data_IF_619276495706
#
_entry.id   IF_619276495706
#
_cell.length_a   1.000
_cell.length_b   1.000
_cell.length_c   1.000
_cell.angle_alpha   90.00
_cell.angle_beta   90.00
_cell.angle_gamma   90.00
#
_symmetry.space_group_name_H-M   'P 1'
#
loop_
_entity.id
_entity.type
_entity.pdbx_description
1 polymer ?
#
# COMPACT_ATOMS: atom_id res chain seq x y z
N UNK A 1 -35.60 -16.96 -8.32
CA UNK A 1 -35.32 -17.89 -7.43
C UNK A 1 -34.30 -17.03 -6.41
N UNK A 2 -34.57 -17.33 -5.22
CA UNK A 2 -33.59 -15.92 -4.38
C UNK A 2 -32.18 -16.77 -4.36
N UNK A 3 -31.44 -15.99 -4.46
CA UNK A 3 -30.11 -16.55 -3.90
C UNK A 3 -29.67 -17.35 -2.75
N UNK A 4 -29.70 -18.80 -2.57
CA UNK A 4 -29.57 -19.47 -1.56
C UNK A 4 -28.37 -18.76 -0.64
N UNK A 5 -27.06 -18.41 -1.28
CA UNK A 5 -25.90 -17.67 -0.41
C UNK A 5 -26.35 -16.36 0.11
N UNK A 6 -27.81 -15.53 0.00
CA UNK A 6 -27.87 -14.13 0.51
C UNK A 6 -28.66 -15.12 1.79
N UNK A 7 -29.21 -16.20 2.66
CA UNK A 7 -29.64 -16.45 3.36
C UNK A 7 -28.77 -16.47 4.67
N UNK A 8 -27.06 -16.58 4.28
CA UNK A 8 -26.35 -16.42 5.64
C UNK A 8 -25.72 -15.28 5.48
N UNK A 9 -25.94 -14.46 6.22
CA UNK A 9 -25.34 -13.48 6.65
C UNK A 9 -23.86 -13.34 6.78
N UNK A 10 -23.00 -12.48 6.55
CA UNK A 10 -21.65 -12.63 6.74
C UNK A 10 -21.75 -12.29 8.18
N UNK A 11 -20.66 -12.95 9.62
CA UNK A 11 -20.50 -12.81 10.86
C UNK A 11 -18.67 -12.77 11.66
N UNK A 12 -18.96 -11.92 12.20
CA UNK A 12 -17.75 -12.26 12.91
C UNK A 12 -17.90 -11.73 14.52
N UNK A 13 -18.15 -12.72 15.47
CA UNK A 13 -18.74 -12.92 17.00
C UNK A 13 -17.17 -13.15 17.95
N UNK A 14 -17.02 -12.44 18.85
CA UNK A 14 -16.09 -13.15 19.75
C UNK A 14 -16.60 -14.24 20.70
N UNK A 15 -15.81 -14.98 20.43
CA UNK A 15 -15.78 -16.59 21.53
C UNK A 15 -15.31 -16.94 22.75
N UNK A 16 -14.02 -15.55 22.56
CA UNK A 16 -13.75 -15.51 23.97
C UNK A 16 -12.48 -13.93 23.77
N UNK A 17 -11.45 -13.99 24.69
CA UNK A 17 -11.20 -12.79 24.76
C UNK A 17 -10.62 -11.93 23.52
N UNK A 18 -9.85 -13.05 22.74
CA UNK A 18 -8.94 -12.76 21.61
C UNK A 18 -9.08 -13.26 20.55
N UNK A 19 -10.18 -14.35 20.65
CA UNK A 19 -10.53 -15.60 19.59
C UNK A 19 -11.92 -15.16 18.49
N UNK A 20 -12.48 -15.12 17.47
CA UNK A 20 -13.16 -15.00 16.52
C UNK A 20 -13.93 -15.90 16.10
N UNK A 21 -15.01 -16.18 16.46
CA UNK A 21 -15.93 -16.99 15.35
C UNK A 21 -16.05 -16.43 13.81
N UNK A 22 -16.01 -16.47 12.51
CA UNK A 22 -16.39 -16.49 11.26
C UNK A 22 -16.85 -17.26 10.77
N UNK A 23 -18.13 -16.52 10.44
CA UNK A 23 -19.27 -17.51 9.61
C UNK A 23 -19.71 -16.49 8.49
N UNK A 24 -19.83 -17.23 6.88
CA UNK A 24 -19.67 -16.77 5.85
C UNK A 24 -20.51 -17.93 4.65
N UNK A 25 -21.15 -17.99 4.12
CA UNK A 25 -21.45 -18.53 3.12
C UNK A 25 -20.69 -18.84 1.91
N UNK A 26 -20.18 -20.04 1.83
CA UNK A 26 -19.03 -20.56 0.37
C UNK A 26 -19.61 -21.05 -0.64
N UNK A 27 -19.10 -21.21 -1.81
CA UNK A 27 -19.55 -21.98 -2.87
C UNK A 27 -18.13 -23.03 -3.21
N UNK A 28 -19.10 -24.44 -3.56
CA UNK A 28 -18.00 -25.52 -3.82
C UNK A 28 -16.50 -25.62 -4.29
N UNK A 29 -16.99 -24.61 -5.25
CA UNK A 29 -15.47 -24.03 -6.02
C UNK A 29 -14.89 -23.50 -5.00
N UNK A 30 -15.13 -22.80 -3.96
CA UNK A 30 -13.96 -22.04 -3.26
C UNK A 30 -13.74 -23.18 -2.14
N UNK A 31 -14.55 -23.97 -2.13
CA UNK A 31 -14.12 -25.01 -0.33
C UNK A 31 -13.15 -25.97 -1.22
N UNK A 32 -13.22 -26.22 -2.72
CA UNK A 32 -12.31 -27.39 -3.45
C UNK A 32 -11.16 -26.26 -3.45
N UNK A 33 -11.01 -24.77 -3.63
CA UNK A 33 -9.57 -24.14 -3.67
C UNK A 33 -9.20 -23.89 -2.71
N UNK A 34 -9.76 -24.17 -1.54
CA UNK A 34 -9.54 -23.98 -0.11
C UNK A 34 -8.62 -24.95 0.01
N UNK A 35 -9.14 -26.02 -0.17
CA UNK A 35 -8.67 -27.18 0.20
C UNK A 35 -6.88 -27.77 -0.79
N UNK A 36 -7.21 -27.43 -2.06
CA UNK A 36 -6.18 -27.59 -2.68
C UNK A 36 -4.75 -26.68 -2.33
N UNK A 37 -5.15 -25.82 -1.68
CA UNK A 37 -4.54 -24.46 -1.45
C UNK A 37 -3.42 -24.85 0.10
N UNK A 38 -4.46 -25.36 0.90
CA UNK A 38 -3.97 -26.07 1.93
C UNK A 38 -3.11 -27.34 2.03
N UNK A 39 -3.50 -28.25 0.99
CA UNK A 39 -2.91 -29.38 0.80
C UNK A 39 -1.04 -28.87 0.33
N UNK A 40 -1.00 -27.74 -0.87
CA UNK A 40 -0.08 -27.76 -1.34
C UNK A 40 0.73 -26.82 -0.33
N UNK A 41 0.05 -26.07 1.03
CA UNK A 41 0.95 -25.84 2.21
C UNK A 41 1.36 -26.37 3.07
N UNK A 42 0.26 -27.87 3.19
CA UNK A 42 0.94 -28.82 4.17
C UNK A 42 1.66 -29.60 3.52
N UNK A 43 2.58 -29.74 2.08
CA UNK A 43 3.10 -30.84 1.40
C UNK A 43 4.78 -29.82 2.05
N UNK A 44 4.39 -28.25 1.80
CA UNK A 44 5.65 -27.54 1.82
C UNK A 44 6.16 -27.70 3.20
N UNK A 45 5.22 -27.45 4.37
CA UNK A 45 5.49 -27.75 5.69
C UNK A 45 5.75 -28.93 6.20
N UNK A 46 5.59 -29.76 5.54
CA UNK A 46 5.42 -31.40 6.15
C UNK A 46 4.68 -31.36 7.34
N UNK A 47 3.61 -30.58 7.11
CA UNK A 47 2.57 -31.24 8.43
C UNK A 47 0.92 -30.53 7.93
N UNK A 48 0.14 -31.00 8.65
CA UNK A 48 -1.26 -30.64 8.48
C UNK A 48 -1.65 -28.68 9.00
N UNK A 49 -1.73 -28.35 7.81
CA UNK A 49 -2.23 -26.60 7.74
C UNK A 49 -3.49 -26.31 8.15
N UNK A 50 -4.02 -25.75 8.96
CA UNK A 50 -5.31 -25.28 9.29
C UNK A 50 -5.74 -24.11 8.68
N UNK A 51 -7.43 -24.04 8.04
CA UNK A 51 -7.73 -22.97 7.46
C UNK A 51 -7.53 -21.40 8.07
N UNK A 52 -7.32 -21.12 9.44
CA UNK A 52 -6.97 -19.75 9.77
C UNK A 52 -5.37 -19.77 9.25
N UNK A 53 -4.49 -20.56 9.35
CA UNK A 53 -3.03 -20.40 8.84
C UNK A 53 -2.62 -20.02 7.53
N UNK A 54 -3.71 -21.17 6.86
CA UNK A 54 -3.22 -20.75 5.62
C UNK A 54 -4.21 -19.34 4.84
N UNK A 55 -5.38 -19.00 5.38
CA UNK A 55 -5.74 -17.53 5.09
C UNK A 55 -5.15 -16.48 5.62
N UNK A 56 -4.65 -16.52 6.39
CA UNK A 56 -4.02 -15.56 6.99
C UNK A 56 -2.52 -15.56 6.83
N UNK A 57 -1.70 -16.54 5.97
CA UNK A 57 -0.67 -16.53 5.03
C UNK A 57 -1.22 -15.30 3.74
N UNK A 58 -2.54 -16.08 3.19
CA UNK A 58 -2.85 -15.40 2.01
C UNK A 58 -3.11 -14.02 2.36
N UNK A 59 -3.67 -13.56 3.04
CA UNK A 59 -3.96 -12.57 3.86
C UNK A 59 -2.60 -11.35 3.84
N UNK A 60 -1.57 -12.01 4.38
CA UNK A 60 -0.14 -10.93 5.02
C UNK A 60 0.75 -11.17 3.41
N UNK A 61 0.60 -12.27 2.50
CA UNK A 61 1.26 -11.95 1.45
C UNK A 61 0.61 -11.02 0.11
N UNK A 62 -0.84 -10.59 -0.03
CA UNK A 62 -1.32 -9.85 -0.17
C UNK A 62 -1.13 -8.71 -0.12
N UNK A 63 -1.45 -8.11 1.41
CA UNK A 63 -1.07 -7.26 1.98
C UNK A 63 0.48 -7.01 1.22
N UNK A 64 1.20 -7.79 1.70
CA UNK A 64 2.42 -6.87 1.61
C UNK A 64 3.01 -6.74 0.07
N UNK A 65 1.93 -7.40 -1.14
CA UNK A 65 2.45 -7.16 -2.33
C UNK A 65 1.40 -6.00 -2.13
N UNK A 66 0.43 -5.47 -2.21
CA UNK A 66 -0.68 -4.57 -2.66
C UNK A 66 -0.86 -3.35 -2.10
N UNK A 67 -0.33 -3.46 -0.27
CA UNK A 67 -0.32 -2.51 0.58
C UNK A 67 0.86 -1.31 -0.15
N UNK A 68 0.11 -0.06 -0.64
CA UNK A 68 1.52 1.10 -0.78
C UNK A 68 2.58 1.41 0.08
N UNK A 69 2.06 1.43 1.21
CA UNK A 69 3.27 1.58 2.64
C UNK A 69 4.28 0.71 2.46
N UNK A 70 3.86 -0.43 2.73
CA UNK A 70 4.59 -1.67 2.84
C UNK A 70 5.68 -1.94 1.34
N UNK A 71 5.38 -1.61 0.60
CA UNK A 71 5.48 -1.54 -0.72
C UNK A 71 6.91 -0.12 -0.91
N UNK A 72 6.47 0.54 -0.41
CA UNK A 72 7.35 2.13 -0.36
C UNK A 72 8.34 1.69 0.99
N UNK A 73 8.06 0.90 1.46
CA UNK A 73 9.10 1.06 2.80
C UNK A 73 10.27 -0.30 2.12
N UNK A 74 9.41 -1.45 1.74
CA UNK A 74 10.64 -2.56 0.94
C UNK A 74 11.43 -1.41 -0.02
N UNK A 75 11.16 -0.86 -1.02
CA UNK A 75 11.77 -0.30 -1.80
C UNK A 75 12.64 0.53 -1.53
N UNK A 76 12.27 1.51 0.41
CA UNK A 76 13.53 2.58 0.71
C UNK A 76 14.55 1.38 1.05
N UNK A 77 14.12 0.42 2.12
CA UNK A 77 15.19 -0.79 2.35
C UNK A 77 15.85 -1.36 1.16
N UNK A 78 15.57 -1.24 0.35
CA UNK A 78 16.57 -1.88 -0.67
C UNK A 78 17.26 -1.03 -1.47
N UNK A 79 16.53 0.28 -1.49
CA UNK A 79 17.54 1.57 -1.77
C UNK A 79 18.57 2.05 -0.72
N UNK A 80 18.47 2.03 0.18
CA UNK A 80 19.63 1.92 0.96
C UNK A 80 20.47 0.63 1.73
N UNK A 81 19.99 -0.27 1.03
CA UNK A 81 20.74 -1.54 1.17
C UNK A 81 21.98 -1.27 -0.22
N UNK A 82 21.26 -0.90 -1.43
CA UNK A 82 22.47 -0.39 -2.51
C UNK A 82 23.22 0.76 -2.01
N UNK A 83 22.72 1.59 -1.74
CA UNK A 83 23.44 3.02 -1.44
C UNK A 83 24.51 2.45 0.04
N UNK A 84 24.31 1.99 0.84
CA UNK A 84 25.09 1.31 1.60
C UNK A 84 26.51 0.00 1.16
N UNK A 85 25.90 -0.28 -0.07
CA UNK A 85 27.20 -1.47 -1.02
C UNK A 85 27.56 -0.83 -2.07
N UNK A 86 27.29 0.95 -2.28
CA UNK A 86 27.86 1.77 -3.26
C UNK A 86 28.90 2.86 -2.65
N UNK A 87 28.41 2.87 -1.04
CA UNK A 87 29.78 3.90 -0.45
C UNK A 87 30.70 2.78 0.02
N UNK A 88 30.40 1.51 0.43
CA UNK A 88 31.56 0.28 0.57
C UNK A 88 32.26 -0.02 -0.31
N UNK A 89 32.11 0.61 -1.59
CA UNK A 89 32.84 0.25 -2.75
C UNK A 89 33.69 1.02 -2.96
N UNK A 90 33.36 2.18 -2.88
CA UNK A 90 34.01 3.96 -3.17
C UNK A 90 35.09 4.30 -1.77
N UNK A 91 34.74 3.52 -0.79
CA UNK A 91 36.45 4.04 0.11
C UNK A 91 37.59 2.47 0.08
N UNK A 92 37.09 1.73 -1.14
CA UNK A 92 38.48 1.07 -1.66
C UNK A 92 39.00 2.03 -2.73
N UNK A 93 38.59 2.83 -2.88
CA UNK A 93 38.85 3.41 -4.31
C UNK A 93 39.25 5.44 -3.68
N UNK A 94 40.63 5.00 -3.17
CA UNK A 94 41.15 6.65 -3.13
C UNK A 94 41.53 7.73 -4.16
N UNK A 95 40.78 8.29 -4.41
CA UNK A 95 41.42 9.45 -5.00
C UNK A 95 40.57 10.58 -5.20
N UNK A 96 40.84 11.84 -4.88
CA UNK A 96 40.56 13.47 -4.99
C UNK A 96 39.61 14.16 -5.49
N UNK A 97 38.97 14.96 -4.88
CA UNK A 97 38.70 16.44 -4.95
C UNK A 97 37.16 16.33 -5.03
N UNK A 98 36.54 16.78 -4.23
CA UNK A 98 35.26 17.28 -3.95
C UNK A 98 34.59 18.39 -4.75
N UNK A 99 33.52 18.73 -5.80
CA UNK A 99 32.60 19.57 -6.00
C UNK A 99 31.18 19.35 -5.65
N UNK A 100 30.76 19.70 -4.48
CA UNK A 100 29.78 19.22 -4.17
C UNK A 100 28.44 20.23 -4.58
N UNK A 101 27.68 19.66 -6.24
CA UNK A 101 26.85 20.18 -6.93
C UNK A 101 25.20 19.59 -6.28
N UNK A 102 25.02 20.09 -5.41
CA UNK A 102 22.97 19.93 -5.30
C UNK A 102 22.63 19.24 -6.34
N UNK A 103 22.39 18.24 -6.80
CA UNK A 103 21.34 17.97 -8.13
C UNK A 103 20.13 18.39 -7.36
N UNK A 104 19.68 19.85 -7.83
CA UNK A 104 18.58 20.06 -8.02
C UNK A 104 18.06 19.23 -9.62
N UNK A 105 17.00 18.56 -8.65
CA UNK A 105 16.24 17.40 -9.86
C UNK A 105 15.34 18.15 -10.61
N UNK A 106 15.99 19.56 -11.64
CA UNK A 106 14.92 20.12 -12.89
C UNK A 106 14.27 18.58 -13.64
N UNK A 107 13.19 18.51 -13.10
CA UNK A 107 12.48 17.79 -14.02
C UNK A 107 11.89 18.28 -15.19
N UNK A 108 12.29 17.83 -16.09
CA UNK A 108 11.65 17.62 -17.91
C UNK A 108 10.34 18.02 -17.77
N UNK A 109 9.53 18.20 -18.62
CA UNK A 109 8.18 18.65 -18.53
C UNK A 109 7.93 17.41 -19.06
N UNK A 110 7.46 16.46 -18.35
CA UNK A 110 7.42 14.90 -19.17
C UNK A 110 6.45 13.79 -18.40
N UNK A 111 5.42 14.36 -19.06
CA UNK A 111 3.87 13.30 -18.83
C UNK A 111 3.17 13.87 -17.07
N UNK A 112 1.81 13.72 -17.01
CA UNK A 112 1.13 13.86 -16.19
C UNK A 112 1.43 12.86 -14.90
N UNK A 113 2.30 11.85 -15.25
CA UNK A 113 2.83 10.82 -14.26
C UNK A 113 3.09 10.94 -13.35
N UNK A 114 2.72 11.19 -11.98
CA UNK A 114 3.55 10.63 -10.91
C UNK A 114 4.53 9.66 -10.82
N UNK A 115 5.32 10.57 -10.34
CA UNK A 115 7.05 9.49 -10.94
C UNK A 115 6.73 8.34 -9.49
N UNK A 116 7.73 7.19 -9.39
CA UNK A 116 7.40 6.19 -8.43
C UNK A 116 7.82 6.79 -6.91
N UNK A 117 8.86 7.42 -6.87
CA UNK A 117 9.51 7.86 -5.96
C UNK A 117 8.66 9.01 -5.03
N UNK A 118 8.31 9.73 -5.71
CA UNK A 118 6.75 10.91 -5.17
C UNK A 118 6.20 9.88 -4.33
N UNK A 119 5.37 9.16 -5.45
CA UNK A 119 4.13 8.36 -4.77
C UNK A 119 4.72 7.62 -3.46
N UNK A 120 5.61 7.18 -3.47
CA UNK A 120 6.09 6.00 -2.18
C UNK A 120 6.87 7.37 -0.84
N UNK A 121 7.04 8.12 -1.05
CA UNK A 121 7.45 9.16 0.36
C UNK A 121 5.96 9.82 0.38
N UNK A 122 5.19 9.92 -0.36
CA UNK A 122 3.46 10.56 -0.11
C UNK A 122 2.47 9.37 0.20
N UNK A 123 2.89 8.05 -0.09
CA UNK A 123 2.13 6.96 0.62
C UNK A 123 2.83 6.41 2.24
N UNK A 124 4.03 6.41 2.41
CA UNK A 124 4.56 6.69 3.93
C UNK A 124 4.49 8.12 4.91
N UNK A 125 4.46 9.09 4.38
CA UNK A 125 3.99 10.09 4.73
C UNK A 125 2.55 10.16 4.81
N UNK A 126 1.75 9.89 4.04
CA UNK A 126 0.35 9.94 4.57
C UNK A 126 -0.30 8.27 4.85
N UNK A 127 0.26 7.21 5.38
CA UNK A 127 0.16 5.90 5.32
C UNK A 127 -0.80 5.37 4.46
N UNK A 128 -1.23 5.71 3.59
CA UNK A 128 -2.05 4.69 1.98
C UNK A 128 -3.23 5.80 2.47
N UNK A 129 -3.68 6.54 3.73
CA UNK A 129 -4.67 7.21 4.06
C UNK A 129 -5.42 8.86 3.61
N UNK A 130 -6.72 8.75 3.22
CA UNK A 130 -6.99 10.48 3.29
C UNK A 130 -6.01 11.02 4.21
N UNK A 131 -5.54 12.82 3.73
CA UNK A 131 -4.52 13.55 4.38
C UNK A 131 -5.78 14.79 4.58
N UNK A 132 -6.83 14.46 4.07
CA UNK A 132 -8.12 15.93 4.48
C UNK A 132 -8.11 15.70 5.82
N UNK A 133 -8.25 17.25 6.39
CA UNK A 133 -8.25 17.96 7.70
C UNK A 133 -9.37 18.79 7.38
N UNK A 134 -10.65 18.22 8.16
CA UNK A 134 -11.88 19.28 8.19
C UNK A 134 -11.25 20.62 9.06
N UNK A 135 -12.38 20.92 9.15
CA UNK A 135 -12.26 22.76 9.98
C UNK A 135 -12.41 22.72 11.43
N UNK A 136 -12.24 21.58 11.70
CA UNK A 136 -12.35 21.21 13.57
C UNK A 136 -10.65 20.20 13.81
N UNK A 137 -10.29 20.19 12.50
CA UNK A 137 -8.77 19.75 12.69
C UNK A 137 -8.74 17.92 12.64
N UNK A 138 -9.94 17.48 12.32
CA UNK A 138 -10.36 16.18 12.44
C UNK A 138 -9.63 15.38 11.22
N UNK A 139 -8.76 14.75 10.93
CA UNK A 139 -8.30 13.78 9.77
C UNK A 139 -9.72 12.74 9.19
N UNK A 140 -9.60 12.85 8.13
CA UNK A 140 -10.67 11.67 7.13
C UNK A 140 -10.04 10.71 7.45
N UNK A 141 -8.27 10.04 7.48
CA UNK A 141 -8.39 8.58 7.49
C UNK A 141 -8.80 7.63 6.79
N UNK A 142 -9.64 8.10 5.82
CA UNK A 142 -9.87 6.53 5.13
C UNK A 142 -9.29 6.15 3.69
N UNK A 143 -8.84 4.42 3.66
CA UNK A 143 -7.62 3.98 3.24
C UNK A 143 -8.92 3.29 1.85
N UNK A 144 -10.32 3.88 1.41
CA UNK A 144 -10.75 3.43 0.24
C UNK A 144 -10.57 4.43 -0.14
N UNK A 145 -10.80 3.43 -1.51
CA UNK A 145 -10.99 4.61 -2.91
C UNK A 145 -10.09 5.63 -2.98
N UNK A 146 -8.36 5.87 -2.38
CA UNK A 146 -7.80 7.02 -2.42
C UNK A 146 -6.92 7.47 -3.59
N UNK A 147 -7.23 8.24 -3.93
CA UNK A 147 -6.32 9.27 -5.20
C UNK A 147 -5.19 9.77 -5.04
N UNK A 148 -4.49 10.50 -5.70
CA UNK A 148 -3.08 11.31 -5.62
C UNK A 148 -3.70 12.41 -6.05
N UNK A 149 -4.18 13.97 -5.44
CA UNK A 149 -4.31 15.06 -5.84
C UNK A 149 -3.41 15.95 -6.12
N UNK A 150 -3.23 16.69 -7.00
CA UNK A 150 -2.48 18.04 -7.31
C UNK A 150 -2.69 19.54 -6.81
N UNK A 151 -2.22 20.02 -5.24
CA UNK A 151 -2.97 21.05 -5.16
C UNK A 151 -2.97 22.26 -6.13
N UNK A 152 -1.45 22.41 -6.51
CA UNK A 152 -1.33 23.52 -7.89
C UNK A 152 -1.55 22.32 -8.65
N UNK A 153 -2.29 22.23 -9.67
CA UNK A 153 -2.69 21.43 -11.02
C UNK A 153 -1.55 21.60 -11.58
N UNK A 154 -1.29 20.31 -12.33
CA UNK A 154 -0.28 20.24 -13.40
C UNK A 154 -0.65 20.88 -14.69
N UNK A 155 -2.40 21.22 -14.68
CA UNK A 155 -2.30 21.92 -16.10
C UNK A 155 -1.77 23.21 -15.91
N UNK A 156 -1.37 23.94 -14.43
CA UNK A 156 -1.38 25.17 -14.33
C UNK A 156 0.26 25.18 -14.05
N UNK A 157 1.22 24.41 -14.49
CA UNK A 157 2.00 24.22 -14.16
C UNK A 157 2.81 23.53 -13.01
N UNK A 158 2.14 22.65 -12.30
CA UNK A 158 2.01 21.97 -10.70
C UNK A 158 3.06 20.89 -11.13
N UNK A 159 4.10 20.86 -9.77
CA UNK A 159 5.29 19.91 -9.97
C UNK A 159 4.65 18.53 -8.84
N UNK A 160 5.54 17.44 -9.33
CA UNK A 160 5.44 15.98 -8.77
C UNK A 160 5.98 16.09 -7.89
N UNK A 161 6.46 17.09 -7.37
CA UNK A 161 6.85 17.47 -5.89
C UNK A 161 5.97 16.70 -4.24
N UNK A 162 6.39 16.23 -3.27
CA UNK A 162 5.33 15.77 -2.34
C UNK A 162 4.67 16.45 -1.33
N UNK A 163 5.14 17.69 -1.68
CA UNK A 163 4.27 18.92 -1.12
C UNK A 163 3.18 19.17 -2.06
N UNK A 164 3.51 19.36 -3.43
CA UNK A 164 2.48 19.95 -4.43
C UNK A 164 1.05 18.36 -4.43
N UNK A 165 1.65 17.58 -3.32
CA UNK A 165 0.96 16.21 -3.51
C UNK A 165 -0.01 15.61 -2.60
N UNK A 166 -1.33 15.60 -2.32
CA UNK A 166 -2.19 14.72 -1.41
C UNK A 166 -3.06 13.54 -1.89
N UNK A 167 -2.80 12.93 -0.26
CA UNK A 167 -3.78 11.70 -0.79
C UNK A 167 -5.15 11.73 -0.44
N UNK A 168 -6.48 11.84 -1.33
CA UNK A 168 -7.41 11.80 -0.66
C UNK A 168 -8.24 10.49 -1.14
N UNK A 169 -9.21 10.46 -0.34
CA UNK A 169 -10.54 9.49 -1.08
C UNK A 169 -11.18 10.19 -2.29
N UNK A 170 -12.30 9.67 -2.91
CA UNK A 170 -12.81 9.89 -3.84
C UNK A 170 -13.68 11.27 -3.40
N UNK A 171 -14.34 10.72 -2.25
CA UNK A 171 -15.64 12.06 -1.81
C UNK A 171 -14.52 13.40 -1.55
N UNK A 172 -13.25 13.37 -1.04
CA UNK A 172 -12.71 14.42 -0.50
C UNK A 172 -12.10 15.32 -1.59
N UNK A 173 -11.68 14.46 -3.07
CA UNK A 173 -10.93 14.66 -4.22
C UNK A 173 -11.99 15.06 -4.92
N UNK A 174 -13.11 14.71 -5.20
CA UNK A 174 -14.56 15.60 -5.64
C UNK A 174 -14.40 16.86 -5.08
N UNK A 175 -14.57 16.84 -3.66
CA UNK A 175 -15.12 18.16 -2.98
C UNK A 175 -13.87 19.12 -3.39
N UNK A 176 -12.35 18.67 -3.35
CA UNK A 176 -11.24 19.77 -3.77
C UNK A 176 -11.48 20.46 -5.26
N UNK A 177 -12.06 19.41 -6.43
CA UNK A 177 -12.36 20.00 -7.62
C UNK A 177 -13.94 20.78 -7.71
N UNK A 178 -14.57 20.48 -7.03
CA UNK A 178 -15.76 21.60 -6.75
C UNK A 178 -15.48 22.84 -6.34
N UNK A 179 -14.58 23.27 -5.52
CA UNK A 179 -14.05 24.90 -4.96
C UNK A 179 -13.52 25.50 -6.24
#
# INVERSE_FOLDING_TARGET
MANPRAAVAESMKYVSADVLELKFAVSEEWSELLNDVKDLMSQKKQRAVSTEETLFILMSEFKRKHDPVLKAERVQVKNAGRKAELAHADTKSTNTIAHAAEPTLVVAPGKRYIPAASRHKIALRDSGKCSFVDRHGKRCGSGRWVQKHHVHHFADGGSHDVENLETLCWAHHVMKHRR
#
